data_IF_830599269353
#
_entry.id   IF_830599269353
#
_cell.length_a   1.000
_cell.length_b   1.000
_cell.length_c   1.000
_cell.angle_alpha   90.00
_cell.angle_beta   90.00
_cell.angle_gamma   90.00
#
_symmetry.space_group_name_H-M   'P 1'
#
loop_
_entity.id
_entity.type
_entity.pdbx_description
1 polymer ?
#
# COMPACT_ATOMS: atom_id res chain seq x y z
N UNK A 1 -13.50 22.33 2.28
CA UNK A 1 -13.38 21.01 2.49
C UNK A 1 -12.18 20.84 3.26
N UNK A 2 -12.57 20.10 4.64
CA UNK A 2 -11.69 19.67 5.56
C UNK A 2 -11.13 18.23 4.65
N UNK A 3 -10.00 18.15 5.05
CA UNK A 3 -8.86 17.04 4.52
C UNK A 3 -8.20 16.77 5.15
N UNK A 4 -7.28 14.91 5.26
CA UNK A 4 -6.77 14.80 5.93
C UNK A 4 -5.65 15.77 5.80
N UNK A 5 -4.36 16.02 6.56
CA UNK A 5 -3.02 17.70 6.33
C UNK A 5 -1.69 16.22 6.30
N UNK A 6 -1.88 14.97 6.63
CA UNK A 6 -0.42 14.28 6.66
C UNK A 6 -0.68 12.97 5.48
N UNK A 7 -1.92 12.76 5.29
CA UNK A 7 -2.09 11.56 4.59
C UNK A 7 -3.01 11.58 3.31
N UNK A 8 -1.90 11.68 2.08
CA UNK A 8 -2.30 12.23 0.90
C UNK A 8 -3.76 11.61 0.82
N UNK A 9 -4.29 12.14 0.05
CA UNK A 9 -5.60 11.99 -0.67
C UNK A 9 -5.45 12.12 -2.25
N UNK A 10 -6.44 11.77 -3.26
CA UNK A 10 -7.08 12.20 -4.65
C UNK A 10 -7.37 13.52 -4.50
N UNK A 11 -7.07 14.54 -5.42
CA UNK A 11 -8.10 16.21 -5.28
C UNK A 11 -9.29 15.99 -5.52
N UNK A 12 -10.02 14.61 -6.15
CA UNK A 12 -11.32 14.55 -6.01
C UNK A 12 -11.29 13.40 -6.68
N UNK A 13 -12.43 12.51 -6.92
CA UNK A 13 -12.62 11.00 -7.03
C UNK A 13 -12.13 10.11 -6.31
N UNK A 14 -12.02 8.86 -7.10
CA UNK A 14 -11.04 7.46 -6.39
C UNK A 14 -10.28 7.57 -6.19
N UNK A 15 -9.22 6.80 -5.58
CA UNK A 15 -7.95 6.73 -5.01
C UNK A 15 -7.38 5.27 -4.40
N UNK A 16 -6.91 4.41 -5.28
CA UNK A 16 -6.47 3.16 -4.30
C UNK A 16 -4.53 2.91 -4.66
N UNK A 17 -4.26 1.80 -4.75
CA UNK A 17 -2.83 1.64 -4.68
C UNK A 17 -1.67 2.67 -5.04
N UNK A 18 -0.63 2.95 -4.00
CA UNK A 18 0.14 3.55 -4.51
C UNK A 18 0.88 3.24 -5.72
N UNK A 19 1.40 3.69 -6.68
CA UNK A 19 2.23 3.33 -7.82
C UNK A 19 3.37 4.27 -7.83
N UNK A 20 4.70 3.97 -8.58
CA UNK A 20 5.58 4.63 -8.85
C UNK A 20 6.31 5.41 -8.59
N UNK A 21 6.41 4.95 -6.79
CA UNK A 21 6.45 5.65 -5.82
C UNK A 21 8.36 5.87 -6.30
N UNK A 22 8.76 7.64 -6.20
CA UNK A 22 10.21 7.78 -6.43
C UNK A 22 10.81 9.10 -5.77
N UNK A 23 12.00 9.09 -5.26
CA UNK A 23 12.56 10.75 -5.45
C UNK A 23 13.49 10.38 -6.62
N UNK A 24 13.11 11.78 -6.79
CA UNK A 24 13.44 11.95 -8.40
C UNK A 24 13.21 12.85 -8.47
N UNK A 25 14.74 13.83 -9.11
CA UNK A 25 15.18 15.27 -9.54
C UNK A 25 14.64 16.00 -8.19
N UNK A 26 15.17 16.21 -7.12
CA UNK A 26 15.04 16.49 -6.20
C UNK A 26 13.49 16.81 -5.14
N UNK A 27 12.73 15.76 -6.00
CA UNK A 27 10.96 15.63 -5.39
C UNK A 27 10.63 14.31 -5.27
N UNK A 28 10.13 13.89 -4.01
CA UNK A 28 9.21 13.00 -3.98
C UNK A 28 8.06 12.82 -4.86
N UNK A 29 7.62 12.10 -5.66
CA UNK A 29 6.76 11.81 -6.74
C UNK A 29 5.50 10.45 -6.22
N UNK A 30 4.78 11.01 -6.15
CA UNK A 30 3.54 9.83 -5.54
C UNK A 30 2.58 9.88 -7.02
N UNK A 31 2.71 8.42 -7.49
CA UNK A 31 1.23 8.31 -8.35
C UNK A 31 0.81 7.54 -7.93
N UNK A 32 -0.48 7.55 -7.97
CA UNK A 32 -1.41 6.24 -7.48
C UNK A 32 -3.00 5.65 -8.23
N UNK A 33 -3.71 4.87 -8.53
CA UNK A 33 -4.20 4.35 -9.26
C UNK A 33 -5.41 5.78 -8.85
N UNK A 34 -6.14 6.20 -9.71
CA UNK A 34 -7.09 6.81 -10.11
C UNK A 34 -8.19 6.54 -10.96
N UNK A 35 -9.78 6.80 -10.58
CA UNK A 35 -10.30 7.01 -11.59
C UNK A 35 -11.31 8.71 -11.38
N UNK A 36 -10.85 9.28 -12.38
CA UNK A 36 -11.12 10.68 -12.34
C UNK A 36 -12.69 10.95 -12.40
N UNK A 37 -13.80 10.33 -13.08
CA UNK A 37 -14.79 10.37 -13.04
C UNK A 37 -15.48 10.40 -11.87
N UNK A 38 -15.58 9.39 -10.81
CA UNK A 38 -16.30 9.31 -9.95
C UNK A 38 -15.55 8.85 -8.81
N UNK A 39 -16.53 8.57 -7.54
CA UNK A 39 -15.73 8.08 -5.95
C UNK A 39 -16.18 6.58 -6.34
N UNK A 40 -15.77 5.90 -7.09
CA UNK A 40 -15.73 4.28 -7.30
C UNK A 40 -14.51 3.97 -7.79
N UNK A 41 -14.56 2.55 -8.10
CA UNK A 41 -13.48 2.09 -8.99
C UNK A 41 -13.89 1.69 -10.56
N UNK A 42 -13.17 1.88 -11.47
CA UNK A 42 -13.69 2.13 -12.71
C UNK A 42 -12.20 1.75 -14.07
N UNK A 43 -12.10 2.26 -14.66
CA UNK A 43 -11.23 2.42 -16.00
C UNK A 43 -9.82 3.15 -15.22
N UNK A 44 -9.07 2.33 -14.78
CA UNK A 44 -7.95 3.23 -13.98
C UNK A 44 -6.94 4.14 -15.27
N UNK A 45 -6.57 5.61 -14.14
CA UNK A 45 -5.93 5.90 -14.97
C UNK A 45 -4.78 6.33 -13.61
N UNK A 46 -3.35 6.58 -14.14
CA UNK A 46 -2.54 7.41 -12.41
C UNK A 46 -2.16 8.44 -12.36
N UNK A 47 -3.18 8.83 -11.10
CA UNK A 47 -3.37 10.60 -10.47
C UNK A 47 -1.56 10.93 -10.28
N UNK A 48 -1.35 11.79 -10.29
CA UNK A 48 0.31 12.20 -9.58
C UNK A 48 0.38 13.82 -8.85
N UNK A 49 0.93 13.14 -7.89
CA UNK A 49 1.29 14.47 -6.18
C UNK A 49 2.90 14.48 -6.24
N UNK A 50 3.68 15.72 -6.38
CA UNK A 50 4.91 15.74 -6.08
C UNK A 50 5.02 16.49 -4.60
N UNK A 51 5.80 16.18 -3.96
CA UNK A 51 5.93 17.01 -2.67
C UNK A 51 7.98 17.09 -2.53
N UNK A 52 8.49 17.94 -1.42
CA UNK A 52 9.46 18.08 -0.68
C UNK A 52 9.98 17.33 0.26
N UNK A 53 8.59 16.78 0.81
CA UNK A 53 9.18 16.31 2.91
C UNK A 53 7.80 15.32 2.89
N UNK A 54 6.96 14.57 1.76
CA UNK A 54 6.12 13.74 1.45
C UNK A 54 4.97 14.09 3.03
N UNK A 55 4.86 14.87 3.04
CA UNK A 55 3.81 15.69 4.09
C UNK A 55 2.68 16.92 3.00
N UNK A 56 3.53 17.85 2.59
CA UNK A 56 2.52 18.85 1.98
C UNK A 56 3.00 18.91 0.03
N UNK A 57 1.54 17.98 -0.39
CA UNK A 57 1.48 17.45 -1.40
C UNK A 57 0.43 18.37 -2.23
N UNK A 58 1.36 19.14 -3.79
CA UNK A 58 1.36 19.60 -4.66
C UNK A 58 0.32 18.58 -5.99
N UNK A 59 -1.17 18.41 -6.29
CA UNK A 59 -1.21 17.90 -7.39
C UNK A 59 -0.72 18.33 -8.73
N UNK A 60 -0.64 17.16 -9.83
CA UNK A 60 -0.27 17.27 -11.04
C UNK A 60 -1.40 16.42 -12.10
N UNK A 61 -1.03 17.66 -13.26
CA UNK A 61 -1.83 16.52 -13.94
C UNK A 61 -1.96 14.60 -14.08
N UNK A 62 -3.10 14.28 -14.34
CA UNK A 62 -2.82 12.93 -14.97
C UNK A 62 -1.89 12.46 -15.68
N UNK A 63 -0.89 11.51 -14.84
CA UNK A 63 0.61 10.86 -15.95
C UNK A 63 0.08 9.96 -16.69
N UNK A 64 -1.07 8.93 -16.52
CA UNK A 64 -1.05 8.02 -17.09
C UNK A 64 -2.78 7.65 -17.66
N UNK A 65 -3.22 7.28 -18.32
CA UNK A 65 -4.29 7.07 -19.10
C UNK A 65 -4.31 6.40 -19.96
N UNK A 66 -5.65 5.61 -20.71
CA UNK A 66 -6.08 4.97 -21.59
C UNK A 66 -5.52 5.20 -22.77
N UNK A 67 -4.90 4.96 -23.67
CA UNK A 67 -4.54 5.89 -25.14
C UNK A 67 -4.31 4.79 -25.93
N UNK A 68 -4.30 3.74 -25.91
CA UNK A 68 -3.21 2.51 -26.69
C UNK A 68 -4.29 1.31 -26.61
N UNK A 69 -4.29 0.52 -28.23
CA UNK A 69 -5.41 -0.52 -27.76
C UNK A 69 -5.29 -1.30 -26.57
N UNK A 70 -3.72 -1.29 -26.35
CA UNK A 70 -3.68 -2.81 -25.32
C UNK A 70 -3.52 -2.29 -23.52
N UNK A 71 -4.03 -0.76 -23.32
CA UNK A 71 -4.19 -0.35 -22.36
C UNK A 71 -5.42 0.99 -22.39
N UNK A 72 -6.80 -0.13 -23.40
CA UNK A 72 -7.78 0.97 -23.46
C UNK A 72 -9.02 0.87 -22.44
N UNK A 73 -8.59 0.26 -21.25
CA UNK A 73 -9.53 -0.49 -20.34
C UNK A 73 -9.16 -0.16 -18.89
N UNK A 74 -7.95 0.75 -18.71
CA UNK A 74 -6.82 1.23 -17.98
C UNK A 74 -5.67 0.50 -18.12
N UNK A 75 -4.83 1.62 -17.10
CA UNK A 75 -3.60 1.68 -16.81
C UNK A 75 -3.32 0.96 -15.33
N UNK A 76 -3.54 0.05 -15.27
CA UNK A 76 -3.26 -0.81 -13.38
C UNK A 76 -2.33 -0.21 -12.86
N UNK A 77 -1.46 -1.10 -11.69
CA UNK A 77 -0.44 -0.52 -10.48
C UNK A 77 0.82 -1.08 -11.40
N UNK A 78 2.02 -0.22 -10.71
CA UNK A 78 3.05 -0.61 -11.51
C UNK A 78 4.27 0.29 -10.20
N UNK A 79 5.04 0.44 -11.02
CA UNK A 79 6.63 0.67 -10.54
C UNK A 79 6.93 2.25 -11.38
N UNK A 80 8.02 3.40 -10.28
CA UNK A 80 9.42 3.68 -10.98
C UNK A 80 10.22 3.58 -11.01
N UNK A 81 11.40 3.63 -11.99
CA UNK A 81 12.39 4.02 -11.91
C UNK A 81 13.71 4.89 -12.28
N UNK A 82 14.29 5.36 -11.94
CA UNK A 82 15.48 6.45 -13.05
C UNK A 82 16.47 5.74 -13.74
N UNK A 83 16.69 5.76 -15.14
CA UNK A 83 17.65 5.01 -16.25
C UNK A 83 18.20 6.56 -16.99
N UNK A 84 19.29 6.15 -16.53
CA UNK A 84 19.81 7.32 -17.42
C UNK A 84 19.61 9.07 -17.37
N UNK A 85 19.11 9.61 -16.15
CA UNK A 85 18.14 10.48 -15.97
C UNK A 85 16.97 10.85 -15.80
N UNK A 86 16.52 9.88 -17.42
CA UNK A 86 14.89 9.55 -17.84
C UNK A 86 14.08 8.63 -16.53
N UNK A 87 12.92 9.01 -16.25
CA UNK A 87 12.34 8.47 -15.11
C UNK A 87 11.36 7.40 -16.36
N UNK A 88 11.02 6.27 -16.22
CA UNK A 88 10.42 5.42 -16.61
C UNK A 88 9.36 4.31 -15.70
N UNK A 89 8.39 4.86 -16.22
CA UNK A 89 7.09 4.08 -15.49
C UNK A 89 6.04 2.44 -15.82
N UNK A 90 6.63 1.68 -15.43
CA UNK A 90 6.03 0.59 -15.46
C UNK A 90 4.59 -0.02 -14.70
N UNK A 91 3.80 -0.32 -15.81
CA UNK A 91 2.18 -0.58 -15.51
C UNK A 91 2.06 -1.51 -15.93
N UNK A 92 0.34 -1.97 -15.44
CA UNK A 92 0.19 -3.59 -16.26
C UNK A 92 -1.14 -2.39 -16.80
N UNK A 93 -1.21 -2.87 -18.46
CA UNK A 93 -2.03 -2.44 -19.25
C UNK A 93 -3.45 -3.18 -19.46
N UNK A 94 -4.71 -3.12 -19.38
CA UNK A 94 -5.73 -4.11 -19.12
C UNK A 94 -6.69 -3.52 -20.91
N UNK A 95 -7.03 -4.73 -20.97
CA UNK A 95 -8.28 -4.40 -22.20
C UNK A 95 -9.02 -5.78 -22.00
N UNK A 96 -10.46 -5.12 -21.87
CA UNK A 96 -11.51 -6.22 -21.72
C UNK A 96 -11.62 -6.99 -23.16
N UNK A 97 -11.99 -8.17 -22.99
CA UNK A 97 -12.47 -9.04 -24.74
C UNK A 97 -14.13 -8.62 -24.73
N UNK A 98 -15.00 -8.13 -23.61
CA UNK A 98 -16.01 -7.81 -23.29
C UNK A 98 -16.54 -7.32 -22.42
N UNK A 99 -17.58 -6.79 -22.42
CA UNK A 99 -18.03 -5.89 -21.26
C UNK A 99 -19.00 -5.63 -21.02
N UNK A 100 -19.87 -6.15 -19.31
CA UNK A 100 -21.20 -6.24 -19.22
C UNK A 100 -21.96 -5.64 -19.76
N UNK A 101 -23.26 -5.97 -20.13
CA UNK A 101 -24.04 -4.84 -21.18
C UNK A 101 -24.61 -3.91 -20.15
N UNK A 102 -24.67 -3.60 -18.89
CA UNK A 102 -25.30 -2.47 -18.53
C UNK A 102 -23.57 -1.64 -18.03
N UNK A 103 -22.90 -1.94 -17.98
CA UNK A 103 -21.91 -1.65 -17.38
C UNK A 103 -20.17 -1.44 -18.11
N UNK A 104 -19.85 -0.70 -19.17
CA UNK A 104 -18.81 -0.81 -19.84
C UNK A 104 -17.21 -0.73 -19.13
N UNK A 105 -17.31 -0.02 -17.72
CA UNK A 105 -15.90 -0.21 -16.98
C UNK A 105 -15.85 -1.51 -16.38
N UNK A 106 -16.83 -2.25 -16.74
CA UNK A 106 -16.30 -4.09 -16.26
C UNK A 106 -16.69 -4.84 -17.08
N UNK A 107 -15.67 -5.82 -17.26
CA UNK A 107 -15.54 -6.56 -18.01
C UNK A 107 -16.42 -7.76 -17.40
N UNK A 108 -16.86 -8.43 -19.00
CA UNK A 108 -17.63 -9.25 -18.87
C UNK A 108 -17.08 -10.76 -18.12
N UNK A 109 -17.88 -11.73 -17.04
CA UNK A 109 -17.31 -12.48 -16.28
C UNK A 109 -15.64 -12.04 -15.86
N UNK A 110 -15.71 -11.24 -15.40
CA UNK A 110 -13.78 -10.85 -15.52
C UNK A 110 -13.19 -11.29 -16.05
N UNK A 111 -13.20 -11.51 -17.18
CA UNK A 111 -12.08 -11.82 -18.18
C UNK A 111 -11.59 -10.45 -18.99
N UNK A 112 -9.98 -10.67 -18.87
CA UNK A 112 -9.52 -8.99 -19.62
C UNK A 112 -8.29 -9.75 -20.17
N UNK A 113 -7.63 -8.98 -21.23
CA UNK A 113 -5.93 -8.98 -21.43
C UNK A 113 -5.34 -8.03 -20.34
N UNK A 114 -4.22 -8.88 -19.30
CA UNK A 114 -3.28 -8.35 -18.89
C UNK A 114 -2.20 -8.42 -19.29
N UNK A 115 -1.24 -6.86 -19.39
CA UNK A 115 -0.51 -6.99 -20.20
C UNK A 115 0.97 -6.12 -19.97
N UNK A 116 2.34 -6.21 -19.46
CA UNK A 116 3.07 -5.33 -18.92
C UNK A 116 3.42 -3.90 -19.84
N UNK A 117 3.28 -2.90 -19.86
CA UNK A 117 3.41 -1.84 -20.41
C UNK A 117 4.49 -0.52 -19.58
N UNK A 118 4.71 0.39 -20.44
CA UNK A 118 6.32 1.54 -19.87
C UNK A 118 5.47 2.45 -20.55
N UNK A 119 6.17 3.99 -20.00
CA UNK A 119 5.88 5.31 -20.57
C UNK A 119 7.19 5.63 -19.85
N UNK A 120 7.76 6.68 -20.92
CA UNK A 120 8.94 7.18 -20.44
C UNK A 120 9.14 9.00 -20.02
N UNK A 121 9.19 9.82 -19.44
CA UNK A 121 9.01 11.32 -18.93
C UNK A 121 11.01 11.77 -19.08
N UNK A 122 10.96 12.44 -19.59
CA UNK A 122 12.68 13.25 -19.11
C UNK A 122 12.71 14.23 -17.69
N UNK A 123 11.32 14.52 -17.53
CA UNK A 123 11.13 15.79 -16.22
C UNK A 123 10.80 15.23 -15.31
N UNK A 124 9.82 13.94 -15.27
CA UNK A 124 9.29 13.28 -14.40
C UNK A 124 7.36 13.97 -13.99
N UNK A 125 7.39 15.05 -15.11
CA UNK A 125 5.93 15.94 -15.62
C UNK A 125 5.24 15.71 -16.74
N UNK A 126 5.58 15.73 -17.68
CA UNK A 126 5.29 15.34 -19.34
C UNK A 126 5.25 13.95 -19.33
N UNK A 127 4.11 13.07 -19.74
CA UNK A 127 3.76 11.82 -20.23
C UNK A 127 2.95 11.99 -21.10
N UNK A 128 3.96 11.64 -22.48
CA UNK A 128 3.44 11.74 -23.97
C UNK A 128 2.88 10.34 -23.96
N UNK A 129 1.44 9.88 -23.38
CA UNK A 129 0.34 8.94 -23.60
C UNK A 129 0.66 8.42 -24.96
N UNK A 130 0.10 9.28 -26.10
CA UNK A 130 -0.48 8.97 -27.32
C UNK A 130 0.93 8.47 -27.95
N UNK A 131 2.45 9.00 -27.99
CA UNK A 131 4.03 8.32 -28.68
C UNK A 131 4.44 7.79 -28.10
N UNK A 132 4.84 7.91 -26.28
CA UNK A 132 6.12 7.35 -25.73
C UNK A 132 5.93 5.77 -24.83
N UNK A 133 4.34 5.56 -25.05
CA UNK A 133 3.78 4.61 -24.58
C UNK A 133 4.37 2.86 -25.31
N UNK A 134 4.73 2.17 -24.45
CA UNK A 134 5.60 0.94 -25.23
C UNK A 134 5.07 -0.42 -24.28
N UNK A 135 4.24 -1.36 -24.99
CA UNK A 135 4.28 -3.22 -24.74
C UNK A 135 5.23 -3.34 -24.55
N UNK A 136 5.55 -3.80 -23.25
CA UNK A 136 6.90 -4.01 -22.81
C UNK A 136 7.14 -5.90 -22.76
N UNK A 137 5.85 -6.66 -21.96
CA UNK A 137 5.67 -7.74 -22.05
C UNK A 137 3.76 -8.33 -22.56
N UNK A 138 4.15 -8.92 -23.38
CA UNK A 138 2.11 -9.20 -24.08
C UNK A 138 1.67 -9.89 -22.61
N UNK A 139 0.48 -10.18 -23.21
CA UNK A 139 -0.22 -11.48 -22.23
C UNK A 139 0.19 -12.94 -22.33
N UNK A 140 0.35 -13.23 -21.23
CA UNK A 140 0.71 -14.20 -20.81
C UNK A 140 -0.28 -15.71 -21.55
N UNK A 141 0.16 -16.41 -22.74
CA UNK A 141 -0.44 -17.40 -23.30
C UNK A 141 -0.51 -18.76 -22.87
N UNK A 142 0.48 -18.84 -21.88
CA UNK A 142 0.71 -20.46 -21.59
C UNK A 142 0.59 -20.38 -20.05
N UNK A 143 -0.69 -21.13 -19.78
CA UNK A 143 -1.05 -21.05 -18.37
C UNK A 143 0.10 -21.61 -17.16
N UNK A 144 0.67 -22.26 -17.55
CA UNK A 144 1.79 -23.04 -16.48
C UNK A 144 2.58 -22.22 -16.17
N UNK A 145 2.92 -21.28 -17.50
CA UNK A 145 3.96 -19.56 -16.90
C UNK A 145 2.96 -18.57 -15.78
N UNK A 146 1.98 -18.38 -16.09
CA UNK A 146 1.10 -17.59 -15.52
C UNK A 146 -0.42 -17.44 -16.07
N UNK A 147 -1.40 -16.35 -15.47
CA UNK A 147 -2.66 -16.23 -15.81
C UNK A 147 -2.96 -15.31 -16.85
N UNK A 148 -3.55 -15.35 -18.24
CA UNK A 148 -3.78 -14.77 -18.94
C UNK A 148 -4.28 -13.36 -18.36
N UNK A 149 -5.39 -13.08 -17.28
CA UNK A 149 -6.19 -12.09 -16.99
C UNK A 149 -5.28 -11.44 -15.64
N UNK A 150 -4.97 -12.79 -14.72
CA UNK A 150 -4.25 -11.79 -13.48
C UNK A 150 -2.95 -12.26 -13.85
N UNK A 151 -2.22 -11.65 -14.04
CA UNK A 151 -0.74 -10.84 -14.42
C UNK A 151 -0.31 -9.70 -14.28
N UNK A 152 -0.10 -8.74 -13.27
CA UNK A 152 -0.23 -7.50 -12.62
C UNK A 152 1.50 -7.21 -11.72
N UNK A 153 0.82 -5.81 -12.14
CA UNK A 153 1.50 -4.90 -10.73
C UNK A 153 3.35 -5.02 -10.45
N UNK A 154 3.81 -4.69 -12.17
CA UNK A 154 5.24 -4.87 -12.63
C UNK A 154 6.12 -3.85 -11.46
N UNK A 155 7.37 -4.10 -10.72
CA UNK A 155 7.84 -3.75 -9.71
C UNK A 155 9.38 -3.84 -10.32
N UNK A 156 10.30 -2.87 -10.83
CA UNK A 156 11.62 -3.25 -11.48
C UNK A 156 12.33 -2.35 -10.76
N UNK A 157 13.43 -2.95 -10.17
CA UNK A 157 14.56 -2.62 -9.79
C UNK A 157 16.03 -2.66 -10.42
N UNK A 158 17.35 -2.00 -10.25
CA UNK A 158 18.24 -2.42 -10.94
C UNK A 158 19.48 -3.26 -10.05
N UNK A 159 19.97 -3.95 -10.39
CA UNK A 159 21.18 -4.73 -9.84
C UNK A 159 22.14 -4.61 -10.97
N UNK A 160 23.59 -4.37 -10.29
CA UNK A 160 24.94 -4.34 -11.11
C UNK A 160 24.51 -4.34 -12.50
N UNK A 161 24.82 -4.36 -13.56
CA UNK A 161 24.33 -4.23 -14.93
C UNK A 161 22.99 -4.50 -15.67
N UNK A 162 22.32 -4.60 -14.26
CA UNK A 162 21.08 -5.17 -15.04
C UNK A 162 19.68 -4.65 -14.36
N UNK A 163 19.03 -4.63 -15.30
CA UNK A 163 17.30 -4.06 -14.66
C UNK A 163 16.86 -5.78 -14.05
N UNK A 164 15.73 -5.95 -13.30
CA UNK A 164 15.30 -6.61 -13.41
C UNK A 164 13.68 -6.54 -12.72
N UNK A 165 12.78 -7.11 -13.12
CA UNK A 165 11.67 -6.97 -12.97
C UNK A 165 10.67 -7.92 -11.87
N UNK A 166 9.89 -8.03 -10.93
CA UNK A 166 8.99 -9.23 -10.53
C UNK A 166 7.61 -8.51 -11.00
N UNK A 167 6.84 -9.53 -11.54
CA UNK A 167 5.38 -9.10 -11.67
C UNK A 167 4.94 -10.73 -10.71
N UNK A 168 3.24 -10.19 -9.94
CA UNK A 168 2.27 -11.03 -9.44
C UNK A 168 1.61 -11.66 -10.71
N UNK A 169 1.12 -12.92 -10.10
CA UNK A 169 0.24 -13.95 -11.27
C UNK A 169 -0.12 -14.89 -10.52
N UNK A 170 -0.90 -15.78 -10.80
CA UNK A 170 -1.24 -17.28 -10.08
C UNK A 170 -1.58 -18.20 -11.52
N UNK A 171 -1.46 -19.40 -10.86
CA UNK A 171 -1.47 -20.27 -11.40
C UNK A 171 -2.73 -21.37 -10.91
N UNK A 172 -3.19 -22.34 -11.85
CA UNK A 172 -3.99 -23.32 -11.42
C UNK A 172 -3.26 -24.64 -11.59
N UNK A 173 -3.00 -25.70 -10.68
CA UNK A 173 -2.59 -27.07 -10.59
C UNK A 173 -3.84 -27.84 -10.93
N UNK A 174 -3.96 -28.86 -11.74
CA UNK A 174 -4.55 -30.18 -12.31
C UNK A 174 -5.43 -30.43 -10.41
N UNK A 175 -4.40 -31.27 -9.97
CA UNK A 175 -5.20 -31.33 -8.41
C UNK A 175 -5.16 -30.64 -7.10
N UNK A 176 -5.46 -28.96 -7.52
CA UNK A 176 -6.05 -28.25 -6.58
C UNK A 176 -7.65 -27.66 -7.22
N UNK A 177 -8.09 -27.10 -6.02
CA UNK A 177 -9.39 -26.59 -6.32
C UNK A 177 -9.14 -25.42 -6.42
N UNK A 178 -8.11 -24.46 -5.71
CA UNK A 178 -7.76 -23.35 -5.47
C UNK A 178 -6.87 -22.73 -6.65
N UNK A 179 -6.95 -21.65 -6.81
CA UNK A 179 -4.86 -21.10 -7.59
C UNK A 179 -4.32 -20.79 -6.36
N UNK A 180 -2.88 -20.89 -7.46
CA UNK A 180 -1.74 -20.79 -6.23
C UNK A 180 -1.12 -19.43 -6.33
N UNK A 181 -0.85 -18.49 -5.78
CA UNK A 181 -0.16 -17.06 -6.35
C UNK A 181 1.10 -17.35 -6.42
N UNK A 182 1.96 -16.44 -7.70
CA UNK A 182 3.14 -16.92 -8.07
C UNK A 182 3.74 -15.73 -8.06
N UNK A 183 5.09 -15.32 -8.41
CA UNK A 183 5.99 -14.53 -8.73
C UNK A 183 6.77 -14.64 -10.13
N UNK A 184 6.52 -13.96 -11.06
CA UNK A 184 7.58 -13.97 -12.15
C UNK A 184 8.96 -13.12 -12.23
N UNK A 185 9.61 -13.35 -12.41
CA UNK A 185 11.06 -12.31 -13.10
C UNK A 185 11.38 -12.29 -13.96
N UNK A 186 11.53 -11.12 -14.83
CA UNK A 186 12.33 -10.81 -15.79
C UNK A 186 13.81 -10.38 -15.39
N UNK A 187 14.50 -10.42 -16.60
CA UNK A 187 15.86 -9.10 -16.82
C UNK A 187 15.86 -8.49 -18.19
N UNK A 188 16.48 -7.57 -17.71
CA UNK A 188 16.64 -6.41 -19.01
C UNK A 188 17.97 -5.87 -19.20
N UNK A 189 18.63 -5.44 -19.91
CA UNK A 189 20.05 -5.06 -19.89
C UNK A 189 19.82 -3.32 -20.41
N UNK A 190 18.41 -3.03 -21.11
CA UNK A 190 18.45 -1.48 -21.41
C UNK A 190 17.03 -0.74 -20.50
N UNK A 191 16.53 -1.61 -19.98
CA UNK A 191 14.92 -1.25 -18.92
C UNK A 191 13.92 -1.10 -20.11
N UNK A 192 13.92 -1.91 -21.40
CA UNK A 192 13.05 -1.75 -22.27
C UNK A 192 12.61 -3.61 -22.97
N UNK A 193 13.93 -3.72 -23.29
CA UNK A 193 13.27 -5.45 -23.76
C UNK A 193 13.75 -6.34 -22.08
N UNK A 194 12.61 -7.23 -22.22
CA UNK A 194 12.37 -7.96 -21.07
C UNK A 194 12.69 -9.51 -21.53
N UNK A 195 13.34 -10.13 -20.56
CA UNK A 195 13.68 -11.67 -20.86
C UNK A 195 13.03 -12.19 -19.83
N UNK A 196 11.76 -13.38 -19.67
CA UNK A 196 11.97 -14.10 -18.54
C UNK A 196 12.85 -15.15 -17.74
N UNK A 197 13.18 -15.21 -17.16
CA UNK A 197 14.24 -15.20 -16.35
C UNK A 197 13.79 -17.12 -15.12
N UNK A 198 12.81 -16.42 -14.10
CA UNK A 198 12.16 -17.42 -13.22
C UNK A 198 11.41 -16.98 -12.75
N UNK A 199 10.68 -18.12 -11.64
CA UNK A 199 9.32 -18.00 -11.32
C UNK A 199 9.02 -18.94 -9.79
N UNK A 200 8.41 -17.97 -9.07
CA UNK A 200 8.34 -18.84 -7.51
C UNK A 200 6.70 -19.14 -7.32
N UNK A 201 5.91 -20.01 -6.93
CA UNK A 201 4.57 -20.10 -6.74
C UNK A 201 4.39 -20.74 -5.39
N UNK A 202 4.01 -20.73 -4.33
CA UNK A 202 3.27 -21.09 -3.23
C UNK A 202 1.80 -21.44 -2.47
N UNK A 203 1.43 -22.69 -2.53
CA UNK A 203 0.35 -22.78 -2.07
C UNK A 203 -0.15 -22.57 -0.69
N UNK A 204 -1.59 -21.94 -0.64
CA UNK A 204 -1.92 -21.49 0.86
C UNK A 204 -1.47 -20.15 1.54
N UNK A 205 -0.79 -19.42 0.61
CA UNK A 205 -0.97 -18.01 0.97
C UNK A 205 -1.58 -16.97 -0.11
N UNK A 206 -2.99 -17.49 -0.54
CA UNK A 206 -4.27 -17.13 -1.02
C UNK A 206 -3.79 -17.02 -2.50
N UNK A 207 -4.47 -16.91 -3.41
CA UNK A 207 -4.84 -17.22 -4.60
C UNK A 207 -4.20 -16.28 -5.87
N UNK A 208 -3.64 -15.30 -5.97
CA UNK A 208 -3.05 -14.27 -6.58
C UNK A 208 -1.78 -13.52 -5.47
N UNK A 209 -0.81 -12.78 -6.07
CA UNK A 209 0.16 -12.23 -5.62
C UNK A 209 -0.12 -10.66 -6.20
N UNK A 210 -0.86 -10.15 -5.08
CA UNK A 210 -0.63 -8.77 -5.89
C UNK A 210 0.06 -7.32 -5.43
N UNK A 211 1.03 -6.41 -6.32
CA UNK A 211 2.34 -5.50 -5.82
C UNK A 211 2.97 -6.47 -5.33
N UNK A 212 3.87 -7.24 -5.94
CA UNK A 212 4.91 -7.75 -5.35
C UNK A 212 5.89 -6.91 -5.49
N UNK A 213 7.13 -6.15 -4.20
CA UNK A 213 7.88 -5.71 -4.09
C UNK A 213 9.05 -6.05 -3.48
N UNK A 214 9.92 -6.73 -3.90
CA UNK A 214 11.23 -7.03 -3.12
C UNK A 214 12.51 -6.17 -3.26
N UNK A 215 12.99 -6.43 -2.33
CA UNK A 215 13.91 -5.03 -2.16
C UNK A 215 15.00 -5.79 -0.89
N UNK A 216 16.15 -4.96 -0.46
CA UNK A 216 17.05 -5.71 0.78
C UNK A 216 17.78 -4.51 1.83
N UNK A 217 17.04 -4.98 2.75
CA UNK A 217 17.34 -3.68 3.95
C UNK A 217 18.45 -4.62 5.41
N UNK A 218 19.48 -4.23 5.27
CA UNK A 218 20.74 -4.54 6.07
C UNK A 218 21.09 -5.21 5.69
N UNK A 219 21.03 -6.17 4.57
CA UNK A 219 21.46 -7.11 4.17
C UNK A 219 20.66 -8.59 4.26
N UNK A 220 18.82 -8.09 4.82
CA UNK A 220 18.04 -8.92 4.57
C UNK A 220 17.20 -8.51 3.01
N UNK A 221 16.73 -9.70 2.56
CA UNK A 221 16.02 -9.38 1.56
C UNK A 221 14.26 -9.66 2.25
N UNK A 222 13.28 -8.60 1.59
CA UNK A 222 12.44 -8.57 1.87
C UNK A 222 11.23 -8.50 1.02
N UNK A 223 10.28 -9.16 1.06
CA UNK A 223 9.28 -9.27 -0.17
C UNK A 223 8.01 -8.89 0.80
N UNK A 224 7.52 -7.66 0.03
CA UNK A 224 5.89 -7.12 0.26
C UNK A 224 5.01 -7.65 -1.12
N UNK A 225 3.97 -8.50 -0.57
CA UNK A 225 2.97 -8.79 -1.38
C UNK A 225 1.60 -8.54 -0.80
N UNK A 226 0.44 -8.41 -1.86
CA UNK A 226 -0.97 -8.23 -1.01
C UNK A 226 -1.80 -9.76 -1.63
N UNK A 227 -2.18 -10.66 -0.85
CA UNK A 227 -2.92 -11.89 -1.60
C UNK A 227 -3.70 -11.69 -1.55
N UNK A 228 -4.56 -12.06 -2.38
CA UNK A 228 -6.46 -12.11 -3.00
C UNK A 228 -6.60 -13.88 -1.96
N UNK A 229 -7.74 -13.52 -1.56
CA UNK A 229 -8.33 -14.73 -0.62
C UNK A 229 -7.51 -15.55 0.50
N UNK A 230 -6.50 -13.89 0.93
CA UNK A 230 -5.60 -15.07 1.90
C UNK A 230 -6.14 -14.23 3.57
N UNK A 231 -6.59 -15.92 3.94
CA UNK A 231 -7.78 -16.30 5.05
C UNK A 231 -6.47 -16.16 6.31
N UNK A 232 -6.80 -15.21 7.23
CA UNK A 232 -5.92 -15.67 8.54
C UNK A 232 -6.54 -15.94 9.94
N UNK A 233 -7.30 -15.50 10.56
CA UNK A 233 -8.35 -16.19 11.53
C UNK A 233 -9.72 -15.91 11.01
N UNK A 234 -10.28 -15.26 10.59
CA UNK A 234 -11.64 -15.29 10.15
C UNK A 234 -12.14 -13.68 10.33
N UNK A 235 -11.34 -12.91 11.15
CA UNK A 235 -11.39 -11.60 11.54
C UNK A 235 -11.16 -10.51 10.65
N UNK A 236 -9.97 -11.44 10.01
CA UNK A 236 -9.65 -10.08 8.49
C UNK A 236 -10.04 -10.08 7.57
N UNK A 237 -10.25 -9.04 6.38
CA UNK A 237 -10.87 -8.88 4.98
C UNK A 237 -9.79 -9.61 4.24
N UNK A 238 -10.29 -10.39 3.27
CA UNK A 238 -9.76 -11.48 2.61
C UNK A 238 -8.75 -11.21 1.41
N UNK A 239 -8.16 -10.21 1.70
CA UNK A 239 -7.10 -9.51 0.61
C UNK A 239 -6.18 -8.45 1.50
N UNK A 240 -5.21 -9.10 1.83
CA UNK A 240 -4.57 -8.68 3.00
C UNK A 240 -2.69 -8.68 2.23
N UNK A 241 -2.46 -7.65 3.25
CA UNK A 241 -0.46 -7.23 2.88
C UNK A 241 0.17 -7.72 4.09
N UNK A 242 1.21 -8.81 3.36
CA UNK A 242 1.90 -9.13 3.78
C UNK A 242 3.18 -8.77 4.07
N UNK A 243 4.47 -9.10 4.73
CA UNK A 243 5.72 -8.72 4.74
C UNK A 243 6.29 -9.92 4.97
N UNK A 244 7.71 -10.18 4.83
CA UNK A 244 8.15 -11.11 5.01
C UNK A 244 9.90 -11.15 4.72
N UNK A 245 10.92 -11.70 5.70
CA UNK A 245 12.17 -12.00 4.93
C UNK A 245 12.62 -13.55 4.55
N UNK A 246 12.63 -12.77 3.08
CA UNK A 246 12.68 -14.24 2.01
C UNK A 246 14.47 -14.21 1.74
N UNK A 247 14.94 -16.11 1.01
CA UNK A 247 16.05 -16.09 0.62
C UNK A 247 15.52 -15.91 -0.61
N UNK A 248 16.79 -14.93 -1.09
CA UNK A 248 16.52 -14.37 -2.78
C UNK A 248 18.11 -14.41 -3.32
N UNK A 249 18.38 -14.58 -4.33
CA UNK A 249 19.26 -14.46 -5.01
C UNK A 249 18.90 -13.45 -6.49
N UNK A 250 19.91 -12.39 -6.47
CA UNK A 250 19.61 -10.96 -7.12
C UNK A 250 19.45 -11.72 -8.77
N UNK A 251 20.96 -12.45 -9.13
CA UNK A 251 21.11 -12.49 -10.39
C UNK A 251 20.07 -13.55 -11.27
N UNK A 252 19.54 -14.84 -10.59
CA UNK A 252 19.06 -15.74 -11.08
C UNK A 252 17.39 -15.01 -10.75
N UNK A 253 16.92 -14.46 -9.64
CA UNK A 253 15.84 -14.32 -8.95
C UNK A 253 15.05 -15.24 -8.92
N UNK A 254 16.39 -16.27 -7.93
CA UNK A 254 16.08 -17.88 -7.13
C UNK A 254 15.15 -17.28 -5.96
N UNK A 255 13.97 -17.37 -5.47
CA UNK A 255 13.52 -17.11 -4.63
C UNK A 255 12.97 -18.25 -3.52
N UNK A 256 12.80 -18.13 -1.98
CA UNK A 256 12.92 -19.10 -1.13
C UNK A 256 11.85 -18.38 -0.04
N UNK A 257 10.67 -19.24 0.09
CA UNK A 257 10.25 -18.51 1.40
C UNK A 257 8.78 -19.81 1.63
N UNK A 258 8.38 -19.72 3.37
CA UNK A 258 7.82 -20.74 3.32
C UNK A 258 6.16 -19.09 3.73
N UNK A 259 5.09 -19.90 4.13
CA UNK A 259 3.84 -19.09 4.30
C UNK A 259 3.82 -18.42 5.57
N UNK A 260 4.93 -19.26 6.63
CA UNK A 260 4.87 -18.79 8.24
C UNK A 260 5.95 -17.89 7.61
N UNK A 261 7.04 -17.58 7.07
CA UNK A 261 7.63 -16.42 6.68
C UNK A 261 6.89 -14.82 7.19
N UNK A 262 5.65 -15.22 6.53
CA UNK A 262 5.33 -13.77 6.84
C UNK A 262 4.32 -13.55 7.77
N UNK A 263 3.95 -12.15 7.52
CA UNK A 263 3.09 -11.77 9.07
C UNK A 263 2.37 -10.28 8.15
N UNK A 264 0.84 -9.85 8.97
CA UNK A 264 0.36 -8.58 7.67
C UNK A 264 1.72 -7.38 8.60
N UNK A 265 1.23 -6.56 7.35
CA UNK A 265 2.01 -5.20 7.05
C UNK A 265 1.74 -4.03 8.29
N UNK A 266 0.66 -4.96 8.20
CA UNK A 266 -0.32 -3.92 9.01
C UNK A 266 -1.92 -4.38 9.45
N UNK A 267 -2.10 -4.78 10.87
CA UNK A 267 -3.19 -5.18 11.41
C UNK A 267 -4.38 -4.36 11.47
N UNK A 268 -4.61 -3.09 10.85
CA UNK A 268 -5.78 -2.74 10.63
C UNK A 268 -6.48 -3.25 9.42
N UNK A 269 -7.79 -3.19 9.51
CA UNK A 269 -8.47 -3.42 8.58
C UNK A 269 -8.86 -2.82 6.84
N UNK A 270 -8.02 -1.89 7.28
CA UNK A 270 -8.49 -0.60 6.12
C UNK A 270 -6.99 -0.68 4.74
N UNK A 271 -6.20 -1.25 5.35
CA UNK A 271 -4.65 -1.69 4.59
C UNK A 271 -4.31 -2.74 3.94
N UNK A 272 -4.13 -1.70 2.07
CA UNK A 272 -3.38 -2.77 1.32
C UNK A 272 -2.93 -1.90 0.27
N UNK A 273 -2.23 -3.14 -0.61
CA UNK A 273 -1.56 -3.06 -1.79
C UNK A 273 -0.14 -1.62 -1.47
N UNK A 274 0.80 -1.84 -0.50
CA UNK A 274 1.60 -1.06 -0.12
C UNK A 274 2.82 -0.95 -1.50
N UNK A 275 3.06 0.29 -1.42
CA UNK A 275 5.07 -0.14 -2.43
C UNK A 275 5.84 0.81 -1.66
N UNK A 276 6.84 0.36 -1.39
CA UNK A 276 8.17 0.74 -1.54
C UNK A 276 9.56 1.89 -2.63
N UNK A 277 10.34 2.42 -1.93
CA UNK A 277 11.18 3.29 -2.20
C UNK A 277 12.17 3.50 -1.40
N UNK A 278 13.29 4.68 -1.92
CA UNK A 278 13.90 4.88 -1.35
C UNK A 278 14.06 6.34 -1.44
N UNK A 279 14.02 6.70 -0.01
CA UNK A 279 14.26 8.19 0.28
C UNK A 279 15.32 8.79 -0.22
N UNK A 280 15.60 10.51 -0.09
CA UNK A 280 16.62 11.04 -0.40
C UNK A 280 17.73 11.01 0.48
N UNK A 281 17.59 10.35 2.09
CA UNK A 281 18.43 9.84 3.03
C UNK A 281 18.64 8.67 2.80
N UNK A 282 18.58 7.77 1.90
CA UNK A 282 18.65 6.25 1.67
C UNK A 282 17.68 5.24 2.39
N UNK A 283 16.68 5.71 3.32
CA UNK A 283 15.82 5.21 3.98
C UNK A 283 14.85 3.94 2.97
N UNK A 284 14.38 3.06 3.33
CA UNK A 284 13.62 2.29 2.66
C UNK A 284 12.01 3.01 2.85
N UNK A 285 11.22 3.58 2.32
CA UNK A 285 9.66 3.83 2.27
C UNK A 285 8.76 3.04 1.87
N UNK A 286 7.72 3.38 2.63
CA UNK A 286 6.63 2.36 2.33
C UNK A 286 5.43 3.35 2.49
N UNK A 287 4.41 3.64 1.38
CA UNK A 287 3.08 3.77 1.44
C UNK A 287 1.94 2.93 1.60
N UNK A 288 1.03 2.90 1.97
CA UNK A 288 -0.10 1.87 1.21
C UNK A 288 -1.52 2.41 1.11
N UNK A 289 -2.25 1.89 0.64
CA UNK A 289 -3.69 2.42 0.56
C UNK A 289 -4.65 2.32 2.01
N UNK A 290 -5.32 3.12 1.90
CA UNK A 290 -6.46 2.98 2.62
C UNK A 290 -7.87 2.56 2.41
N UNK A 291 -8.53 1.57 2.12
CA UNK A 291 -9.61 1.49 1.66
C UNK A 291 -11.00 2.34 2.55
N UNK A 292 -11.56 3.10 1.76
CA UNK A 292 -12.43 4.03 2.32
C UNK A 292 -14.04 3.14 2.14
N UNK A 293 -14.88 2.25 2.87
CA UNK A 293 -16.38 2.14 2.13
C UNK A 293 -16.68 3.16 1.76
N UNK A 294 -16.95 3.78 2.48
CA UNK A 294 -17.63 5.26 1.96
C UNK A 294 -16.67 6.87 2.31
N UNK A 295 -17.28 7.43 1.03
CA UNK A 295 -16.39 8.70 1.41
C UNK A 295 -16.92 9.22 2.75
N UNK A 296 -16.37 10.58 3.55
CA UNK A 296 -16.49 10.88 4.52
C UNK A 296 -17.92 12.02 4.10
N UNK A 297 -18.98 12.57 4.73
CA UNK A 297 -19.75 13.29 4.57
C UNK A 297 -19.48 14.81 4.10
N UNK A 298 -19.95 15.34 2.63
CA UNK A 298 -19.84 16.20 2.02
C UNK A 298 -18.55 16.02 1.61
N UNK A 299 -17.99 14.78 1.07
CA UNK A 299 -15.94 15.29 0.36
C UNK A 299 -16.74 14.31 -1.03
N UNK A 300 -15.98 14.86 -1.89
CA UNK A 300 -15.71 14.47 -3.34
C UNK A 300 -14.48 13.65 -3.81
N UNK A 301 -14.58 12.93 -2.68
CA UNK A 301 -13.21 11.80 -2.66
C UNK A 301 -13.23 10.51 -1.97
N UNK A 302 -12.67 9.64 -2.56
CA UNK A 302 -12.13 8.50 -1.99
C UNK A 302 -11.53 7.37 -2.04
N UNK A 303 -10.78 6.84 -1.06
CA UNK A 303 -9.35 6.20 -0.55
C UNK A 303 -7.91 7.25 -0.29
N UNK A 304 -7.13 6.94 0.01
CA UNK A 304 -5.95 7.58 0.86
C UNK A 304 -4.94 6.85 1.09
N UNK A 305 -3.58 7.72 1.14
CA UNK A 305 -2.48 6.40 1.61
C UNK A 305 -2.27 6.73 2.60
N UNK A 306 -1.48 5.86 3.47
CA UNK A 306 -1.13 5.63 5.08
C UNK A 306 -0.18 7.13 4.85
N UNK A 307 0.05 7.03 6.18
CA UNK A 307 1.56 7.77 6.68
C UNK A 307 2.64 7.57 5.74
N UNK A 308 3.44 7.96 5.52
CA UNK A 308 5.23 7.31 5.19
C UNK A 308 5.48 6.34 6.46
N UNK A 309 5.71 5.66 6.07
CA UNK A 309 6.39 4.38 6.86
C UNK A 309 7.84 4.21 6.71
N UNK A 310 8.91 3.81 7.42
CA UNK A 310 10.19 3.72 7.09
C UNK A 310 10.43 1.96 7.49
N UNK A 311 10.99 1.10 7.07
CA UNK A 311 10.80 -0.41 6.97
C UNK A 311 12.52 -0.11 7.52
N UNK A 312 12.63 -0.70 8.72
CA UNK A 312 13.95 -1.03 9.09
C UNK A 312 13.88 -2.82 9.46
N UNK A 313 15.18 -3.50 9.49
CA UNK A 313 15.59 -5.17 10.17
C UNK A 313 16.47 -4.39 10.90
N UNK A 314 15.97 -5.41 12.16
CA UNK A 314 17.18 -5.45 13.36
C UNK A 314 17.36 -6.90 13.93
N UNK A 315 17.96 -7.84 14.23
CA UNK A 315 17.97 -8.74 14.67
C UNK A 315 16.59 -9.58 13.80
N UNK A 316 16.57 -10.01 12.64
CA UNK A 316 15.45 -10.63 11.84
C UNK A 316 14.44 -10.24 12.01
N UNK A 317 14.17 -9.01 12.90
CA UNK A 317 12.46 -8.31 13.24
C UNK A 317 12.73 -7.06 12.09
N UNK A 318 11.61 -6.91 11.48
CA UNK A 318 11.02 -6.07 10.46
C UNK A 318 10.22 -5.23 11.44
N UNK A 319 10.44 -3.76 10.96
CA UNK A 319 9.60 -2.61 12.15
C UNK A 319 9.25 -2.28 11.03
N UNK A 320 8.07 -1.03 10.80
CA UNK A 320 7.70 -0.43 9.89
C UNK A 320 6.94 0.75 10.97
N UNK A 321 8.32 1.81 11.14
CA UNK A 321 7.71 3.42 11.87
C UNK A 321 7.55 4.55 11.05
N UNK A 322 6.63 4.96 11.61
CA UNK A 322 6.28 6.80 10.75
C UNK A 322 7.37 7.15 10.45
N UNK A 323 7.15 8.10 9.28
CA UNK A 323 8.54 8.61 8.60
C UNK A 323 9.30 9.92 9.72
N UNK A 324 10.63 10.08 9.73
CA UNK A 324 10.49 11.37 10.65
C UNK A 324 10.04 12.66 10.09
N UNK A 325 9.81 13.20 8.44
CA UNK A 325 9.42 14.11 8.46
C UNK A 325 7.95 14.29 8.97
N UNK A 326 7.80 13.03 9.76
CA UNK A 326 5.87 13.25 10.11
C UNK A 326 6.09 13.52 11.28
N UNK A 327 6.61 12.77 12.30
CA UNK A 327 7.22 12.58 13.80
C UNK A 327 7.29 13.68 13.95
N UNK A 328 8.37 14.49 13.33
CA UNK A 328 8.74 15.76 13.73
C UNK A 328 7.99 17.18 13.76
N UNK A 329 6.99 17.01 13.27
CA UNK A 329 6.16 18.37 12.98
C UNK A 329 5.67 18.18 14.38
N UNK A 330 4.88 17.14 15.18
CA UNK A 330 4.71 16.91 16.54
C UNK A 330 5.36 17.56 17.85
N UNK A 331 5.21 18.86 17.66
CA UNK A 331 6.56 19.70 18.74
C UNK A 331 5.61 20.48 20.16
N UNK A 332 4.15 20.38 19.61
CA UNK A 332 3.43 21.57 20.82
C UNK A 332 3.09 20.50 21.73
N UNK A 333 3.08 20.55 22.88
CA UNK A 333 3.18 19.34 23.97
C UNK A 333 1.13 20.01 24.06
N UNK A 334 0.42 19.47 24.31
CA UNK A 334 -1.48 20.24 24.74
C UNK A 334 -1.47 19.28 26.21
N UNK A 335 -2.55 19.63 26.89
CA UNK A 335 -3.24 19.30 28.10
C UNK A 335 -4.30 18.13 27.27
N UNK A 336 -5.29 17.49 27.66
CA UNK A 336 -5.97 16.49 27.39
C UNK A 336 -7.38 17.69 27.36
N UNK A 337 -7.62 18.88 27.80
CA UNK A 337 -9.14 19.04 27.77
C UNK A 337 -8.40 20.08 26.40
N UNK A 338 -7.88 20.46 25.99
CA UNK A 338 -7.72 21.37 25.00
C UNK A 338 -7.04 20.53 23.32
N UNK A 339 -7.46 19.23 23.51
CA UNK A 339 -7.65 18.47 22.56
C UNK A 339 -9.01 18.61 20.95
N UNK A 340 -8.26 18.90 19.79
CA UNK A 340 -9.05 19.02 18.71
C UNK A 340 -8.59 18.26 17.82
N UNK A 341 -9.15 17.36 17.45
CA UNK A 341 -9.00 16.24 16.40
C UNK A 341 -9.37 16.75 14.95
N UNK A 342 -9.38 17.80 15.03
CA UNK A 342 -9.71 18.85 13.88
C UNK A 342 -8.46 18.98 13.24
N UNK A 343 -7.12 19.13 13.88
CA UNK A 343 -6.06 19.31 13.60
C UNK A 343 -5.26 17.96 14.19
N UNK A 344 -4.20 17.58 13.18
CA UNK A 344 -3.32 16.21 13.39
C UNK A 344 -2.81 15.96 14.91
N UNK A 345 -2.81 15.31 15.44
CA UNK A 345 -2.48 14.74 16.67
C UNK A 345 -1.83 13.62 17.12
N UNK A 346 -0.57 13.68 17.88
CA UNK A 346 -0.02 12.58 18.16
C UNK A 346 -0.08 12.29 19.78
N UNK A 347 -0.62 10.87 20.46
CA UNK A 347 -0.68 10.36 21.73
C UNK A 347 0.55 9.69 21.42
N UNK A 348 1.22 10.01 22.70
CA UNK A 348 2.62 8.81 22.82
C UNK A 348 2.18 8.46 24.19
N UNK A 349 2.19 7.09 24.94
CA UNK A 349 1.46 6.33 25.67
C UNK A 349 2.73 5.00 25.86
N UNK A 350 2.26 5.09 27.40
CA UNK A 350 3.12 3.33 27.83
C UNK A 350 1.67 2.92 28.21
N UNK A 351 1.25 1.74 27.70
CA UNK A 351 0.46 1.00 28.39
C UNK A 351 0.44 -0.23 29.32
N UNK A 352 -0.23 -0.51 30.07
CA UNK A 352 -0.04 -1.55 30.81
C UNK A 352 -1.44 -2.46 30.79
N UNK A 353 -1.02 -3.38 31.34
CA UNK A 353 -2.55 -4.10 31.55
C UNK A 353 -3.81 -3.42 32.06
N UNK A 354 -5.31 -3.62 31.33
CA UNK A 354 -6.21 -2.89 31.80
C UNK A 354 -6.02 -1.14 31.36
N UNK A 355 -5.12 -1.17 30.51
CA UNK A 355 -4.91 0.43 29.96
C UNK A 355 -6.21 0.68 29.02
N UNK A 356 -6.41 1.86 28.98
CA UNK A 356 -7.58 2.18 27.32
C UNK A 356 -7.70 3.76 27.25
N UNK A 357 -7.42 3.88 26.16
CA UNK A 357 -7.62 5.14 25.52
C UNK A 357 -9.25 5.47 24.24
N UNK A 358 -9.94 6.19 24.98
CA UNK A 358 -10.71 6.72 24.26
C UNK A 358 -10.55 7.75 23.00
N UNK A 359 -11.08 7.44 22.02
CA UNK A 359 -10.58 8.88 20.87
C UNK A 359 -12.00 8.88 20.28
N UNK A 360 -12.92 10.12 20.51
CA UNK A 360 -14.18 10.29 19.40
C UNK A 360 -14.92 8.70 19.53
N UNK A 361 -14.86 8.12 20.65
CA UNK A 361 -15.79 6.82 19.92
C UNK A 361 -14.75 5.38 20.04
N UNK A 362 -13.92 5.72 19.17
CA UNK A 362 -12.78 4.71 18.89
C UNK A 362 -11.77 4.47 19.81
N UNK A 363 -12.03 3.02 20.39
CA UNK A 363 -11.41 2.67 21.25
C UNK A 363 -9.91 1.73 21.41
N UNK A 364 -8.85 2.05 22.12
CA UNK A 364 -7.72 1.11 22.09
C UNK A 364 -7.49 0.50 23.42
N UNK A 365 -7.06 -0.82 23.86
CA UNK A 365 -7.16 -1.54 25.00
C UNK A 365 -6.31 -2.17 25.08
N UNK A 366 -5.36 -2.56 26.19
CA UNK A 366 -4.17 -3.36 26.47
C UNK A 366 -4.60 -4.39 27.58
N UNK A 367 -5.15 -5.35 27.54
CA UNK A 367 -5.55 -6.39 28.03
C UNK A 367 -5.09 -7.57 28.20
N UNK A 368 -4.60 -8.59 28.62
CA UNK A 368 -3.81 -10.19 28.60
C UNK A 368 -2.92 -9.83 27.60
N UNK A 369 -2.12 -8.51 27.58
CA UNK A 369 -1.10 -8.37 26.61
C UNK A 369 -1.37 -8.63 25.66
N UNK A 370 -2.41 -8.33 25.26
CA UNK A 370 -3.18 -7.86 23.62
C UNK A 370 -3.52 -6.30 23.32
N UNK A 371 -2.99 -5.42 22.50
CA UNK A 371 -3.47 -3.96 22.21
C UNK A 371 -4.70 -4.75 21.36
N UNK A 372 -5.93 -4.20 21.55
CA UNK A 372 -7.29 -4.45 20.79
C UNK A 372 -7.75 -3.03 20.20
N UNK A 373 -7.48 -2.91 19.10
CA UNK A 373 -8.54 -1.31 18.30
C UNK A 373 -9.58 -1.53 17.68
N UNK A 374 -10.43 -1.16 18.68
CA UNK A 374 -12.20 -1.15 18.32
C UNK A 374 -12.21 0.13 17.52
N UNK A 375 -13.49 -0.20 16.46
CA UNK A 375 -14.04 0.84 15.95
C UNK A 375 -15.67 0.64 16.22
N UNK A 376 -16.64 -0.03 17.00
CA UNK A 376 -17.88 -0.36 17.13
C UNK A 376 -18.54 0.50 17.20
N UNK A 377 -18.11 1.85 18.45
CA UNK A 377 -19.14 2.81 18.62
C UNK A 377 -18.90 3.91 17.54
N UNK A 378 -18.01 3.90 16.71
CA UNK A 378 -17.81 5.07 15.78
C UNK A 378 -19.11 4.53 14.33
N UNK A 379 -18.64 3.27 13.93
CA UNK A 379 -19.85 2.68 12.88
C UNK A 379 -20.87 2.52 13.30
N UNK A 380 -21.40 2.05 14.88
CA UNK A 380 -22.73 1.70 15.32
C UNK A 380 -23.83 0.17 14.20
N UNK A 381 -22.23 -0.51 14.17
CA UNK A 381 -22.59 -1.86 13.90
C UNK A 381 -22.28 -2.38 12.47
N UNK A 382 -23.16 -1.32 11.57
CA UNK A 382 -23.05 -1.24 10.14
C UNK A 382 -21.77 -1.91 9.37
N UNK A 383 -20.78 -2.04 9.88
CA UNK A 383 -19.23 -2.38 9.20
C UNK A 383 -19.13 -3.81 9.73
N UNK A 384 -18.98 -5.01 8.96
CA UNK A 384 -18.56 -6.79 9.55
C UNK A 384 -17.40 -6.59 10.43
N UNK A 385 -16.35 -5.51 10.35
CA UNK A 385 -15.12 -5.63 10.59
C UNK A 385 -14.71 -4.54 11.21
N UNK A 386 -15.01 -4.80 12.66
CA UNK A 386 -14.94 -3.69 13.43
C UNK A 386 -13.39 -3.47 14.93
N UNK A 387 -12.70 -4.14 14.74
CA UNK A 387 -11.63 -4.77 15.52
C UNK A 387 -10.39 -5.37 15.13
N UNK A 388 -9.73 -4.59 15.56
CA UNK A 388 -8.09 -5.60 14.86
C UNK A 388 -7.14 -5.49 16.32
N UNK A 389 -6.39 -7.04 16.58
CA UNK A 389 -5.67 -6.69 18.04
C UNK A 389 -4.37 -7.54 17.31
N UNK A 390 -3.31 -7.18 18.13
CA UNK A 390 -2.06 -7.32 17.88
C UNK A 390 -1.76 -9.28 18.52
N UNK A 391 -0.93 -9.77 18.07
CA UNK A 391 -0.63 -11.10 18.80
C UNK A 391 -0.38 -10.68 20.10
N UNK A 392 0.24 -11.81 20.83
CA UNK A 392 0.48 -11.26 22.60
C UNK A 392 1.79 -10.89 22.95
N UNK A 393 1.73 -9.95 23.51
CA UNK A 393 2.81 -9.24 23.49
C UNK A 393 3.49 -8.97 25.02
N UNK A 394 4.68 -7.84 25.22
CA UNK A 394 5.50 -7.93 26.86
C UNK A 394 3.97 -7.06 27.70
N UNK A 395 4.48 -7.39 28.86
CA UNK A 395 3.48 -6.78 29.84
C UNK A 395 3.31 -5.11 29.53
N UNK A 396 4.30 -4.41 28.97
CA UNK A 396 3.59 -3.27 28.94
C UNK A 396 4.82 -2.72 27.83
N UNK A 397 3.71 -2.00 26.89
CA UNK A 397 4.13 -1.51 25.65
C UNK A 397 4.08 0.28 24.73
N UNK A 398 5.05 0.73 23.97
CA UNK A 398 5.22 1.50 23.85
C UNK A 398 4.41 1.56 22.72
N UNK A 399 3.00 2.66 22.61
CA UNK A 399 2.33 3.57 20.89
C UNK A 399 2.57 4.60 20.84
N UNK A 400 2.52 4.90 19.76
CA UNK A 400 2.32 6.18 19.21
C UNK A 400 0.83 6.36 18.20
N UNK A 401 -0.17 6.92 18.45
CA UNK A 401 -1.14 7.37 18.20
C UNK A 401 -1.05 8.39 16.88
N UNK A 402 -1.03 8.91 15.38
CA UNK A 402 -1.82 9.69 14.58
C UNK A 402 -2.88 9.80 14.29
N UNK A 403 -3.37 11.26 14.93
CA UNK A 403 -5.00 11.11 14.50
C UNK A 403 -4.74 12.57 13.06
N UNK A 404 -5.17 12.03 12.36
CA UNK A 404 -5.65 12.86 11.13
C UNK A 404 -6.57 13.06 10.85
N UNK A 405 -7.58 13.91 10.88
CA UNK A 405 -9.26 13.72 10.09
C UNK A 405 -9.67 12.53 10.30
N UNK A 406 -9.83 11.87 11.21
CA UNK A 406 -11.09 10.34 10.49
C UNK A 406 -9.88 9.38 10.09
N UNK A 407 -8.71 9.53 10.57
CA UNK A 407 -7.98 8.25 10.39
C UNK A 407 -6.65 7.86 11.63
N UNK A 408 -6.84 7.02 11.79
CA UNK A 408 -5.60 6.55 13.27
C UNK A 408 -5.24 5.69 12.73
N UNK A 409 -3.44 6.35 12.94
CA UNK A 409 -2.62 4.69 12.97
C UNK A 409 -1.72 4.69 13.93
N UNK A 410 -2.12 3.34 14.65
CA UNK A 410 -1.16 3.43 15.62
C UNK A 410 0.03 2.44 15.81
N UNK A 411 1.48 2.84 16.02
CA UNK A 411 2.69 2.69 15.99
C UNK A 411 2.41 1.99 17.57
N UNK A 412 3.27 0.80 17.49
CA UNK A 412 3.18 0.04 19.14
C UNK A 412 4.53 -0.32 18.83
N UNK A 413 5.43 -0.64 19.97
CA UNK A 413 7.15 -0.78 20.29
C UNK A 413 7.73 -0.62 18.92
N UNK A 414 7.66 1.19 18.45
CA UNK A 414 8.41 1.48 17.44
C UNK A 414 8.38 0.64 16.17
N UNK A 415 6.52 0.39 16.02
CA UNK A 415 6.65 0.07 14.60
C UNK A 415 6.99 -1.87 14.17
N UNK A 416 7.03 -2.30 15.61
CA UNK A 416 6.78 -3.65 15.97
C UNK A 416 5.61 -3.96 14.94
N UNK A 417 4.18 -3.77 15.29
CA UNK A 417 2.95 -3.42 15.08
C UNK A 417 2.63 -1.93 14.68
N UNK A 418 1.67 -2.35 13.69
CA UNK A 418 0.73 -0.97 13.12
C UNK A 418 -0.86 -1.46 12.76
N UNK A 419 -1.49 -0.57 13.43
CA UNK A 419 -2.85 -0.51 13.38
C UNK A 419 -3.51 0.87 12.53
N UNK A 420 -3.82 0.33 11.44
CA UNK A 420 -4.58 1.76 10.69
C UNK A 420 -6.24 1.71 10.68
N UNK A 421 -6.88 2.90 10.68
CA UNK A 421 -8.36 2.46 10.95
C UNK A 421 -8.65 3.58 10.11
N UNK A 422 -9.78 3.92 9.35
CA UNK A 422 -11.06 4.83 9.14
C UNK A 422 -12.03 4.77 10.06
N UNK A 423 -11.87 6.17 10.61
CA UNK A 423 -12.68 6.33 11.95
C UNK A 423 -13.46 7.67 11.61
N UNK A 424 -14.25 8.14 10.60
CA UNK A 424 -15.27 8.95 10.45
C UNK A 424 -16.65 8.77 10.59
N UNK A 425 -16.86 9.12 11.16
CA UNK A 425 -17.06 10.60 11.70
C UNK A 425 -16.32 10.31 13.44
N UNK A 426 -15.02 11.37 13.71
CA UNK A 426 -15.04 10.91 15.42
C UNK A 426 -15.77 12.26 16.48
N UNK A 427 -15.98 12.13 17.63
CA UNK A 427 -16.52 12.76 18.35
C UNK A 427 -15.10 13.62 19.18
N UNK A 428 -15.11 15.04 19.20
CA UNK A 428 -14.29 15.51 19.60
C UNK A 428 -13.93 15.19 21.56
N UNK A 429 -13.14 14.65 21.57
CA UNK A 429 -13.60 13.74 23.19
C UNK A 429 -12.33 12.59 23.41
N UNK A 430 -11.29 12.97 24.29
CA UNK A 430 -10.27 11.89 25.04
C UNK A 430 -10.66 11.75 26.10
N UNK A 431 -10.93 10.52 26.47
CA UNK A 431 -10.55 9.62 27.74
C UNK A 431 -9.46 8.94 27.94
N UNK A 432 -8.70 8.70 28.94
CA UNK A 432 -7.51 7.95 29.05
C UNK A 432 -7.89 7.35 30.39
N UNK A 433 -7.52 6.13 30.67
CA UNK A 433 -7.98 4.97 31.70
C UNK A 433 -6.67 4.51 32.06
N UNK A 434 -5.72 4.60 33.00
CA UNK A 434 -4.88 3.36 33.46
C UNK A 434 -3.54 3.33 32.40
N UNK A 435 -3.17 4.85 32.46
CA UNK A 435 -1.94 5.05 31.94
C UNK A 435 -0.85 5.14 32.76
N UNK A 436 0.41 4.97 32.36
CA UNK A 436 1.33 5.33 33.61
C UNK A 436 2.23 6.38 33.20
N UNK A 437 2.30 6.62 31.84
CA UNK A 437 2.85 7.25 31.17
C UNK A 437 2.51 8.38 30.05
N UNK A 438 2.13 9.42 29.87
CA UNK A 438 1.16 10.07 28.35
C UNK A 438 1.69 11.21 28.24
N UNK A 439 1.50 12.05 26.73
CA UNK A 439 1.69 12.73 26.41
C UNK A 439 1.25 13.61 24.88
N UNK A 440 0.66 14.01 24.77
CA UNK A 440 -0.25 14.80 23.49
C UNK A 440 0.14 15.93 23.22
N UNK A 441 0.90 15.90 21.29
CA UNK A 441 1.43 16.64 20.83
C UNK A 441 0.36 16.99 19.54
N UNK A 442 0.30 18.14 19.45
CA UNK A 442 -0.19 18.66 18.03
C UNK A 442 0.82 19.18 17.06
N UNK A 443 0.89 19.64 16.16
CA UNK A 443 1.63 20.44 15.05
C UNK A 443 1.24 22.48 14.98
#
# INVERSE_FOLDING_TARGET
MNKPKLHLTSERNWMNDPNGLIYYKGKYHAFYQHFPYATQWGTMHWGHAVSDDMVNWTYEPIALFPSKPYDKNGCFSGSAIEVDGDLYLYYTSVKYIETEEDNTTVPKDNIFESSQAMIISKDGFNFDNFNDKSLIIPPIMDEKLGHYTHTRDPKVWKYKDNYYMIVGSKVKKADQEEHTGKLLYYRSKDAKTWEYINSFELHGLGDMWECPDIFNVNDNNILVMSPENYYTDGTYPTNNAVIGIVDFEEESCNTKFDKDDFRLVDLGLDYYAPQTFIDKDGRRVQFGWLRMNKHFENHTWLGMMSLPRVIEVKNKEITTNVHPNISSLFIKEINIDNVDFSNPTCIKATLKDNSKISIGGYEITFENNIITANRTKVFNEEYVNLKASTPKLEDECNIEVYIDYGVIETYINKGQYVISHIVNPLENKLQIDNLSDFKIYTI
#
